data_IF_177858622645
#
_entry.id   IF_177858622645
#
_cell.length_a   1.000
_cell.length_b   1.000
_cell.length_c   1.000
_cell.angle_alpha   90.00
_cell.angle_beta   90.00
_cell.angle_gamma   90.00
#
_symmetry.space_group_name_H-M   'P 1'
#
loop_
_entity.id
_entity.type
_entity.pdbx_description
1 polymer ?
#
# COMPACT_ATOMS: atom_id res chain seq x y z
N UNK A 1 88.73 -0.33 17.68
CA UNK A 1 87.45 -0.48 18.73
C UNK A 1 86.25 0.69 17.87
N UNK A 2 85.50 -0.28 17.28
CA UNK A 2 84.14 0.37 16.86
C UNK A 2 83.01 -0.73 16.38
N UNK A 3 81.67 -0.75 17.24
CA UNK A 3 80.71 -1.41 17.33
C UNK A 3 79.50 -0.62 16.62
N UNK A 4 79.74 -0.87 15.24
CA UNK A 4 78.01 -1.00 14.74
C UNK A 4 76.92 -1.31 15.72
N UNK A 5 76.06 -0.30 15.89
CA UNK A 5 74.86 -0.72 16.49
C UNK A 5 74.07 -0.59 15.06
N UNK A 6 73.18 -1.36 14.75
CA UNK A 6 72.19 -1.39 13.72
C UNK A 6 71.29 -1.65 14.43
N UNK A 7 69.90 -0.56 14.16
CA UNK A 7 68.74 -0.13 14.72
C UNK A 7 67.90 -1.13 13.85
N UNK A 8 66.90 -2.29 13.94
CA UNK A 8 65.78 -2.63 13.74
C UNK A 8 64.88 -1.72 14.18
N UNK A 9 64.58 -0.86 13.06
CA UNK A 9 63.29 -0.62 13.05
C UNK A 9 62.16 -1.28 11.86
N UNK A 10 61.10 -1.95 12.00
CA UNK A 10 60.18 -2.14 11.45
C UNK A 10 58.92 -2.83 12.19
N UNK A 11 57.96 -2.85 12.12
CA UNK A 11 56.74 -2.95 12.43
C UNK A 11 55.60 -2.08 13.00
N UNK A 12 55.48 -1.30 12.76
CA UNK A 12 54.07 -0.18 12.93
C UNK A 12 53.14 0.01 11.72
N UNK A 13 53.03 -0.41 10.87
CA UNK A 13 52.67 0.02 9.12
C UNK A 13 51.49 -1.49 9.41
N UNK A 14 51.35 -2.74 10.11
CA UNK A 14 50.58 -3.58 9.83
C UNK A 14 48.92 -3.56 10.65
N UNK A 15 49.62 -2.86 11.93
CA UNK A 15 47.81 -2.64 12.60
C UNK A 15 46.89 -1.73 12.10
N UNK A 16 47.39 -0.18 10.91
CA UNK A 16 46.84 0.54 10.28
C UNK A 16 46.16 -0.28 9.46
N UNK A 17 46.48 -0.89 8.47
CA UNK A 17 45.42 -2.05 7.57
C UNK A 17 44.51 -2.58 7.97
N UNK A 18 44.55 -3.81 9.61
CA UNK A 18 43.76 -4.08 10.21
C UNK A 18 42.60 -3.65 10.36
N UNK A 19 43.08 -2.32 11.49
CA UNK A 19 41.89 -1.51 11.93
C UNK A 19 40.67 -0.82 10.54
N UNK A 20 41.26 -0.33 9.53
CA UNK A 20 40.68 0.03 8.60
C UNK A 20 39.82 -1.26 7.75
N UNK A 21 40.20 -1.70 7.45
CA UNK A 21 39.47 -3.32 7.22
C UNK A 21 37.94 -3.89 8.09
N UNK A 22 38.86 -3.39 9.75
CA UNK A 22 37.63 -4.10 10.45
C UNK A 22 36.82 -2.51 10.47
N UNK A 23 37.00 -1.40 10.83
CA UNK A 23 36.14 -0.22 10.55
C UNK A 23 35.42 -0.40 9.45
N UNK A 24 35.72 -0.86 8.12
CA UNK A 24 35.24 -0.87 6.72
C UNK A 24 33.93 -2.31 6.99
N UNK A 25 34.22 -3.13 7.55
CA UNK A 25 33.34 -4.49 7.92
C UNK A 25 32.33 -4.02 8.62
N UNK A 26 32.53 -3.46 10.15
CA UNK A 26 31.19 -2.57 11.02
C UNK A 26 30.42 -2.07 9.61
N UNK A 27 30.93 -1.08 9.08
CA UNK A 27 30.39 -0.01 8.30
C UNK A 27 29.12 -0.82 7.11
N UNK A 28 29.82 -1.65 6.51
CA UNK A 28 28.87 -2.72 5.70
C UNK A 28 28.06 -3.02 6.16
N UNK A 29 28.16 -4.15 7.44
CA UNK A 29 27.66 -4.60 8.16
C UNK A 29 26.04 -3.76 8.57
N UNK A 30 26.35 -2.56 8.79
CA UNK A 30 25.11 -1.70 9.49
C UNK A 30 24.32 -1.27 8.04
N UNK A 31 25.52 -0.74 7.36
CA UNK A 31 24.61 -0.70 6.04
C UNK A 31 23.43 -1.56 5.35
N UNK A 32 23.98 -3.19 5.76
CA UNK A 32 23.15 -3.84 5.32
C UNK A 32 21.78 -4.30 6.00
N UNK A 33 22.05 -4.00 7.48
CA UNK A 33 21.27 -4.07 8.23
C UNK A 33 19.94 -2.89 8.25
N UNK A 34 20.78 -1.78 8.26
CA UNK A 34 19.71 -0.96 7.82
C UNK A 34 18.78 -0.48 6.67
N UNK A 35 19.62 -1.36 5.18
CA UNK A 35 18.69 -2.16 4.36
C UNK A 35 17.96 -2.78 4.37
N UNK A 36 18.23 -3.76 4.98
CA UNK A 36 17.22 -4.85 5.36
C UNK A 36 16.09 -4.45 6.34
N UNK A 37 15.78 -3.90 7.38
CA UNK A 37 15.23 -3.03 8.09
C UNK A 37 14.19 -2.35 7.19
N UNK A 38 14.87 -1.41 6.52
CA UNK A 38 13.76 -0.46 5.23
C UNK A 38 12.75 -1.63 4.56
N UNK A 39 13.62 -2.85 3.42
CA UNK A 39 12.85 -3.26 2.93
C UNK A 39 12.02 -4.05 4.06
N UNK A 40 12.01 -4.43 5.21
CA UNK A 40 10.57 -5.32 5.71
C UNK A 40 9.41 -4.47 6.16
N UNK A 41 9.84 -2.80 6.48
CA UNK A 41 8.52 -1.54 6.80
C UNK A 41 7.92 -1.23 5.57
N UNK A 42 8.76 -1.38 4.24
CA UNK A 42 8.25 -0.87 2.58
C UNK A 42 6.91 -1.20 2.26
N UNK A 43 6.94 -2.57 2.48
CA UNK A 43 5.88 -3.59 2.26
C UNK A 43 4.17 -3.39 2.79
N UNK A 44 4.86 -3.42 3.87
CA UNK A 44 3.69 -2.90 5.32
C UNK A 44 2.84 -1.79 4.92
N UNK A 45 3.75 -0.49 4.70
CA UNK A 45 2.78 0.69 3.79
C UNK A 45 2.23 0.74 3.43
N UNK A 46 2.05 0.53 2.18
CA UNK A 46 1.38 0.54 0.98
C UNK A 46 0.15 -0.30 1.18
N UNK A 47 0.20 -1.59 1.66
CA UNK A 47 -0.87 -2.49 1.57
C UNK A 47 -1.77 -1.84 3.13
N UNK A 48 -1.28 -1.08 4.38
CA UNK A 48 -1.96 -0.58 5.15
C UNK A 48 -2.74 0.89 4.72
N UNK A 49 -1.93 1.31 3.88
CA UNK A 49 -2.59 2.67 2.57
C UNK A 49 -4.18 2.23 1.99
N UNK A 50 -3.54 1.20 1.63
CA UNK A 50 -5.37 0.92 0.42
C UNK A 50 -6.52 0.22 1.73
N UNK A 51 -5.69 -0.29 2.74
CA UNK A 51 -6.54 -0.72 3.87
C UNK A 51 -7.43 0.01 3.94
N UNK A 52 -6.44 1.05 4.91
CA UNK A 52 -7.43 2.21 5.15
C UNK A 52 -8.10 3.26 4.13
N UNK A 53 -7.98 3.66 2.99
CA UNK A 53 -8.83 3.84 2.03
C UNK A 53 -9.91 2.86 1.70
N UNK A 54 -10.32 1.95 1.89
CA UNK A 54 -10.84 1.16 2.15
C UNK A 54 -12.41 1.35 2.96
N UNK A 55 -11.35 1.28 4.07
CA UNK A 55 -12.28 1.38 4.92
C UNK A 55 -12.98 3.27 5.07
N UNK A 56 -12.33 4.55 4.74
CA UNK A 56 -13.01 5.46 4.24
C UNK A 56 -13.62 5.25 3.20
N UNK A 57 -13.86 4.78 2.19
CA UNK A 57 -14.70 4.65 1.10
C UNK A 57 -15.95 3.86 2.19
N UNK A 58 -15.78 3.35 2.72
CA UNK A 58 -16.76 2.43 3.02
C UNK A 58 -17.90 3.40 4.22
N UNK A 59 -16.93 4.13 4.89
CA UNK A 59 -17.86 5.36 5.96
C UNK A 59 -17.81 6.29 5.17
N UNK A 60 -17.55 6.50 3.83
CA UNK A 60 -18.61 7.42 3.09
C UNK A 60 -19.66 7.11 2.83
N UNK A 61 -19.75 6.05 1.75
CA UNK A 61 -20.78 5.49 1.71
C UNK A 61 -21.76 4.94 2.31
N UNK A 62 -21.85 4.65 3.77
CA UNK A 62 -22.41 4.10 5.14
C UNK A 62 -23.02 5.40 5.86
N UNK A 63 -22.07 6.58 5.58
CA UNK A 63 -22.58 7.76 6.47
C UNK A 63 -23.95 8.45 6.16
N UNK A 64 -24.38 8.79 7.04
CA UNK A 64 -25.96 9.11 7.10
C UNK A 64 -25.99 10.40 7.25
N UNK A 65 -24.66 10.90 7.19
CA UNK A 65 -24.32 12.25 6.94
C UNK A 65 -25.12 12.95 5.58
N UNK A 66 -26.27 14.16 6.33
CA UNK A 66 -26.87 14.59 4.95
C UNK A 66 -26.32 15.50 3.99
N UNK A 67 -25.06 15.70 4.23
CA UNK A 67 -23.84 16.65 3.42
C UNK A 67 -23.02 15.74 2.54
N UNK A 68 -23.05 14.52 2.93
CA UNK A 68 -22.63 13.56 1.97
C UNK A 68 -23.15 13.26 1.03
N UNK A 69 -22.68 13.82 -0.67
CA UNK A 69 -23.90 13.04 -1.52
C UNK A 69 -23.63 11.54 -2.35
N UNK A 70 -22.78 11.00 -1.77
CA UNK A 70 -22.36 10.03 -2.11
C UNK A 70 -22.83 8.62 -1.08
N UNK A 71 -23.67 9.04 0.03
CA UNK A 71 -24.68 8.10 0.49
C UNK A 71 -25.41 7.39 -0.13
N UNK A 72 -25.04 5.66 -0.10
CA UNK A 72 -25.70 5.00 -0.93
C UNK A 72 -26.75 3.94 0.22
N UNK A 73 -26.36 4.09 1.29
CA UNK A 73 -27.06 3.18 2.18
C UNK A 73 -27.87 4.59 2.98
N UNK A 74 -29.43 4.44 3.52
CA UNK A 74 -29.98 4.83 4.34
C UNK A 74 -30.50 3.92 5.13
N UNK A 75 -29.76 3.93 6.10
CA UNK A 75 -30.55 3.02 7.79
C UNK A 75 -29.63 1.55 7.15
N UNK A 76 -30.59 0.75 6.72
CA UNK A 76 -30.20 -0.48 6.52
C UNK A 76 -30.49 -1.05 4.85
N UNK A 77 -31.01 0.07 4.05
CA UNK A 77 -31.37 -0.06 2.52
C UNK A 77 -30.67 0.54 1.89
N UNK A 78 -30.24 -0.32 0.84
CA UNK A 78 -29.18 0.59 -0.21
C UNK A 78 -30.73 1.58 -0.91
N UNK A 79 -30.45 2.56 -1.16
CA UNK A 79 -31.15 3.50 -2.37
C UNK A 79 -30.53 3.16 -3.50
N UNK A 80 -31.52 2.65 -3.66
CA UNK A 80 -31.16 2.24 -5.75
C UNK A 80 -30.46 2.86 -6.82
N UNK A 81 -31.72 4.26 -6.52
CA UNK A 81 -31.39 5.63 -7.04
C UNK A 81 -30.00 5.94 -7.07
N UNK A 82 -29.77 6.31 -5.94
CA UNK A 82 -28.14 7.22 -6.09
C UNK A 82 -27.02 5.65 -6.01
N UNK A 83 -27.70 4.31 -6.11
CA UNK A 83 -26.35 3.34 -5.96
C UNK A 83 -26.45 3.39 -8.03
N UNK A 84 -27.47 3.79 -9.10
CA UNK A 84 -27.78 3.59 -10.43
C UNK A 84 -27.05 5.37 -10.76
N UNK A 85 -27.30 6.46 -9.67
CA UNK A 85 -26.56 7.57 -10.14
C UNK A 85 -24.42 7.14 -10.01
N UNK A 86 -24.57 6.58 -8.45
CA UNK A 86 -22.92 6.13 -8.23
C UNK A 86 -22.74 5.27 -9.60
N UNK A 87 -23.01 4.60 -10.16
CA UNK A 87 -22.88 3.31 -11.31
C UNK A 87 -22.76 4.38 -12.77
N UNK A 88 -23.34 5.58 -12.49
CA UNK A 88 -22.86 6.47 -13.93
C UNK A 88 -22.03 7.44 -13.57
N UNK A 89 -21.33 7.57 -12.74
CA UNK A 89 -20.26 8.41 -12.40
C UNK A 89 -19.06 8.21 -13.27
N UNK A 90 -18.50 8.78 -13.93
CA UNK A 90 -17.15 8.25 -14.13
C UNK A 90 -16.27 8.18 -13.15
N UNK A 91 -15.37 7.03 -13.23
CA UNK A 91 -14.62 6.40 -12.87
C UNK A 91 -12.97 7.36 -11.82
N UNK A 92 -12.59 8.58 -12.83
CA UNK A 92 -11.55 9.31 -12.05
C UNK A 92 -12.48 10.17 -11.51
N UNK A 93 -13.25 10.65 -11.11
CA UNK A 93 -14.25 11.74 -10.69
C UNK A 93 -15.07 11.52 -9.45
N UNK A 94 -15.58 9.81 -9.41
CA UNK A 94 -15.92 9.62 -8.14
C UNK A 94 -14.35 9.08 -7.24
N UNK A 95 -13.33 8.58 -7.94
CA UNK A 95 -11.78 8.43 -7.25
C UNK A 95 -11.51 9.73 -6.79
N UNK A 96 -11.89 10.87 -7.33
CA UNK A 96 -11.42 12.16 -6.80
C UNK A 96 -12.73 12.63 -5.65
N UNK A 97 -13.67 12.75 -6.12
CA UNK A 97 -14.97 12.95 -4.76
C UNK A 97 -14.66 11.88 -3.54
N UNK A 98 -14.18 10.43 -3.77
CA UNK A 98 -14.21 9.65 -2.06
C UNK A 98 -12.59 9.88 -1.98
N UNK A 99 -11.39 10.78 -2.53
CA UNK A 99 -10.64 11.59 -2.01
C UNK A 99 -9.22 10.16 -1.69
N UNK A 100 -9.19 8.92 -2.80
CA UNK A 100 -8.64 7.90 -2.54
C UNK A 100 -7.76 8.01 -3.66
N UNK A 101 -6.30 7.44 -3.49
CA UNK A 101 -5.59 7.27 -4.37
C UNK A 101 -5.15 5.83 -5.15
N UNK A 102 -5.08 5.59 -4.56
CA UNK A 102 -5.60 3.35 -4.77
C UNK A 102 -6.52 3.22 -5.93
N UNK A 103 -6.25 2.05 -6.77
CA UNK A 103 -7.35 1.72 -7.21
C UNK A 103 -8.22 0.90 -6.69
N UNK A 104 -9.80 1.18 -6.68
CA UNK A 104 -10.86 0.13 -5.79
C UNK A 104 -12.09 -0.01 -6.79
N UNK A 105 -12.58 -0.69 -6.25
CA UNK A 105 -13.97 -1.61 -6.62
C UNK A 105 -14.86 -1.87 -5.73
N UNK A 106 -16.20 -1.38 -5.46
CA UNK A 106 -17.26 -1.45 -4.86
C UNK A 106 -18.01 -2.65 -5.30
N UNK A 107 -18.16 -3.33 -4.11
CA UNK A 107 -19.08 -4.15 -5.24
C UNK A 107 -20.52 -4.97 -3.74
N UNK A 108 -20.76 -5.37 -3.85
CA UNK A 108 -21.77 -6.45 -2.85
C UNK A 108 -21.92 -7.76 -2.74
N UNK A 109 -21.81 -8.48 -1.94
CA UNK A 109 -21.88 -9.85 -1.30
C UNK A 109 -23.42 -10.04 -0.09
N UNK A 110 -23.70 -11.56 -0.72
CA UNK A 110 -24.62 -11.58 0.64
C UNK A 110 -23.69 -12.59 1.57
N UNK A 111 -24.59 -12.80 2.27
CA UNK A 111 -24.33 -13.20 4.06
C UNK A 111 -23.32 -14.47 3.56
N UNK A 112 -23.81 -15.56 2.44
CA UNK A 112 -22.64 -16.66 2.32
C UNK A 112 -21.48 -15.89 1.24
N UNK A 113 -21.27 -14.76 1.10
CA UNK A 113 -20.24 -14.61 0.55
C UNK A 113 -20.47 -14.39 -1.43
N UNK A 114 -21.79 -14.85 -1.80
CA UNK A 114 -21.86 -14.43 -3.19
C UNK A 114 -21.98 -13.08 -3.41
N UNK A 115 -21.44 -13.19 -5.22
CA UNK A 115 -21.19 -11.71 -5.33
C UNK A 115 -22.44 -11.22 -5.75
N UNK A 116 -23.05 -9.93 -5.57
CA UNK A 116 -24.45 -9.23 -5.51
C UNK A 116 -24.29 -8.68 -7.25
N UNK A 117 -24.44 -8.76 -8.51
CA UNK A 117 -24.53 -8.02 -9.25
C UNK A 117 -25.69 -6.84 -9.46
N UNK A 118 -24.60 -6.01 -9.66
CA UNK A 118 -25.42 -4.29 -9.63
C UNK A 118 -26.36 -4.33 -10.94
N UNK A 119 -25.84 -4.83 -12.61
CA UNK A 119 -26.65 -5.40 -13.41
C UNK A 119 -26.26 -6.45 -13.93
N UNK A 120 -27.52 -7.43 -13.44
CA UNK A 120 -27.61 -9.09 -14.07
C UNK A 120 -27.42 -9.01 -15.83
N UNK A 121 -27.91 -8.25 -16.59
CA UNK A 121 -27.63 -7.70 -17.79
C UNK A 121 -26.56 -7.68 -18.46
N UNK A 122 -25.80 -6.61 -17.46
CA UNK A 122 -24.73 -6.70 -18.30
C UNK A 122 -23.48 -7.63 -17.36
N UNK A 123 -23.44 -8.25 -16.24
CA UNK A 123 -22.61 -8.83 -15.65
C UNK A 123 -22.04 -8.01 -14.78
N UNK A 124 -22.25 -6.65 -14.61
CA UNK A 124 -21.74 -6.02 -14.02
C UNK A 124 -21.59 -6.22 -12.37
N UNK A 125 -20.54 -6.14 -11.81
CA UNK A 125 -20.26 -7.14 -10.48
C UNK A 125 -19.54 -5.72 -9.41
N UNK A 126 -19.27 -4.47 -9.61
CA UNK A 126 -19.19 -4.32 -9.14
C UNK A 126 -19.29 -1.98 -9.84
N UNK A 127 -18.62 -1.43 -9.01
CA UNK A 127 -18.53 0.06 -9.67
C UNK A 127 -16.93 0.48 -9.10
N UNK A 128 -16.02 0.97 -9.82
CA UNK A 128 -14.66 0.93 -9.78
C UNK A 128 -14.00 0.45 -11.23
N UNK A 129 -12.68 0.55 -10.73
CA UNK A 129 -11.06 0.38 -11.70
C UNK A 129 -11.31 -1.09 -12.54
N UNK A 130 -11.35 -0.90 -13.50
CA UNK A 130 -11.52 -2.01 -14.53
C UNK A 130 -9.97 -3.14 -14.29
N UNK A 131 -9.28 -2.46 -13.57
CA UNK A 131 -7.72 -3.42 -13.25
C UNK A 131 -8.25 -4.06 -12.13
N UNK A 132 -9.54 -4.14 -11.30
CA UNK A 132 -10.15 -5.09 -10.57
C UNK A 132 -10.64 -5.92 -10.37
N UNK A 133 -10.39 -7.34 -10.39
CA UNK A 133 -11.17 -8.74 -10.91
C UNK A 133 -11.71 -9.32 -9.41
N UNK A 134 -13.40 -9.29 -9.44
CA UNK A 134 -14.15 -10.11 -8.72
C UNK A 134 -14.97 -11.35 -9.31
N UNK A 135 -14.26 -12.22 -8.54
CA UNK A 135 -14.96 -13.61 -9.02
C UNK A 135 -14.55 -13.82 -10.62
N UNK A 136 -13.39 -13.16 -11.04
CA UNK A 136 -12.76 -13.24 -12.52
C UNK A 136 -13.66 -12.26 -12.97
N UNK A 137 -14.52 -11.38 -12.35
CA UNK A 137 -15.47 -10.09 -13.44
C UNK A 137 -14.41 -8.55 -13.72
N UNK A 138 -13.98 -8.32 -14.03
CA UNK A 138 -13.39 -6.66 -14.18
C UNK A 138 -14.58 -5.75 -13.52
N UNK A 139 -14.21 -4.92 -12.85
CA UNK A 139 -14.91 -3.93 -12.10
C UNK A 139 -15.52 -2.52 -13.07
N UNK A 140 -16.31 -2.51 -13.16
CA UNK A 140 -16.63 -1.36 -14.15
C UNK A 140 -17.66 -0.10 -13.73
#
# INVERSE_FOLDING_TARGET
MNVHKRGFWMKKAQTWSLDVMVATGMFVIVIISFFYIISLTSETSKTDELLREGEDIQDILISSKPEESLNIVVGSIIDEDKLNDLAKEDYENLKKQLGVRGDFCIHFEDDEGNIIYINESTNRAGIGSSRVYIGGIACS
#
